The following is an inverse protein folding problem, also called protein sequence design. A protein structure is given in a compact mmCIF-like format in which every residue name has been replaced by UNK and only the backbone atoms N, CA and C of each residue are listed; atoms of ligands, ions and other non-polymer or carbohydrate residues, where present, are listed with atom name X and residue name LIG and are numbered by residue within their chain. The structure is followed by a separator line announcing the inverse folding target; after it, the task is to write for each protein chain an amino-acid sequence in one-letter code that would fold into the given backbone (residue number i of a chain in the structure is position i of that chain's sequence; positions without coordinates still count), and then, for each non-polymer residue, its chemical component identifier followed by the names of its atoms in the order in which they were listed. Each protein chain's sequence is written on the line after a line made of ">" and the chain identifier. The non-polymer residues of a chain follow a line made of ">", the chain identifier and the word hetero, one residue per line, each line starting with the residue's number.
data_IF_663038032968
#
_entry.id   IF_663038032968
#
_cell.length_a   1.000
_cell.length_b   1.000
_cell.length_c   1.000
_cell.angle_alpha   90.00
_cell.angle_beta   90.00
_cell.angle_gamma   90.00
#
_symmetry.space_group_name_H-M   'P 1'
#
loop_
_entity.id
_entity.type
_entity.pdbx_description
1 polymer ?
#
# COMPACT_ATOMS: atom_id res chain seq x y z
N UNK A 1 13.39 19.75 7.41
CA UNK A 1 13.23 21.36 8.12
C UNK A 1 12.78 20.99 8.99
N UNK A 2 12.90 21.46 10.01
CA UNK A 2 12.73 21.16 11.33
C UNK A 2 11.23 22.82 11.42
N UNK A 3 10.27 22.49 11.75
CA UNK A 3 8.97 23.13 11.72
C UNK A 3 8.47 23.79 13.34
N UNK A 4 8.21 24.96 13.45
CA UNK A 4 7.61 25.15 15.26
C UNK A 4 6.49 25.52 14.66
N UNK A 5 5.61 25.13 15.82
CA UNK A 5 4.14 25.21 16.30
C UNK A 5 3.09 26.18 15.51
N UNK A 6 3.86 27.29 15.26
CA UNK A 6 3.63 28.45 14.50
C UNK A 6 3.77 28.65 12.72
N UNK A 7 4.65 28.08 12.51
CA UNK A 7 5.30 27.56 11.49
C UNK A 7 4.93 26.34 10.24
N UNK A 8 4.62 25.69 10.69
CA UNK A 8 3.85 24.17 10.95
C UNK A 8 3.16 24.17 9.58
N UNK A 9 3.62 24.10 8.32
CA UNK A 9 2.62 23.95 6.80
C UNK A 9 1.61 22.81 6.78
N UNK A 10 0.70 22.98 6.33
CA UNK A 10 -0.20 22.22 5.50
C UNK A 10 0.24 21.63 4.12
N UNK A 11 0.73 20.36 4.47
CA UNK A 11 1.17 19.18 2.92
C UNK A 11 -0.04 18.16 2.71
N UNK A 12 -0.12 17.90 1.68
CA UNK A 12 -1.13 17.81 0.82
C UNK A 12 -0.71 16.53 -0.67
N UNK A 13 -1.05 15.25 -0.65
CA UNK A 13 -0.73 14.62 -1.42
C UNK A 13 -0.57 14.76 -2.71
N UNK A 14 0.85 14.63 -2.88
CA UNK A 14 0.83 15.13 -4.60
C UNK A 14 1.30 13.81 -5.06
N UNK A 15 0.50 13.89 -6.82
CA UNK A 15 0.34 12.66 -7.75
C UNK A 15 0.95 12.72 -9.14
N UNK A 16 0.85 11.11 -9.56
CA UNK A 16 1.71 11.29 -10.60
C UNK A 16 0.60 11.08 -11.95
N UNK A 17 -0.11 11.53 -12.01
CA UNK A 17 -1.09 10.95 -13.67
C UNK A 17 -0.46 10.06 -14.73
N UNK A 18 0.55 10.84 -15.37
CA UNK A 18 1.13 9.79 -15.98
C UNK A 18 1.82 8.45 -15.64
N UNK A 19 2.65 8.33 -14.73
CA UNK A 19 2.74 7.13 -13.80
C UNK A 19 1.80 6.31 -13.75
N UNK A 20 0.49 7.06 -13.19
CA UNK A 20 -1.01 6.29 -12.74
C UNK A 20 -1.05 5.42 -13.86
N UNK A 21 -1.64 6.29 -15.39
CA UNK A 21 -1.73 6.40 -16.44
C UNK A 21 -0.95 4.84 -17.08
N UNK A 22 0.14 4.67 -17.17
CA UNK A 22 1.04 3.74 -17.08
C UNK A 22 0.66 2.23 -16.69
N UNK A 23 0.78 2.60 -15.21
CA UNK A 23 0.51 1.33 -14.64
C UNK A 23 -1.12 0.86 -14.95
N UNK A 24 -2.14 1.32 -14.89
CA UNK A 24 -3.38 1.45 -15.00
C UNK A 24 -3.12 0.47 -16.91
N UNK A 25 -2.42 1.12 -17.95
CA UNK A 25 -2.68 -0.09 -19.41
C UNK A 25 -1.88 -0.86 -19.05
N UNK A 26 -1.13 -0.77 -18.31
CA UNK A 26 0.23 -2.30 -18.32
C UNK A 26 -0.87 -3.13 -17.69
N UNK A 27 -1.29 -2.76 -16.59
CA UNK A 27 -2.32 -3.88 -15.29
C UNK A 27 -3.72 -4.49 -16.31
N UNK A 28 -4.02 -3.23 -17.22
CA UNK A 28 -5.23 -3.74 -18.03
C UNK A 28 -4.88 -4.64 -19.33
N UNK A 29 -3.83 -4.20 -19.87
CA UNK A 29 -3.11 -5.50 -20.98
C UNK A 29 -2.61 -6.67 -20.10
N UNK A 30 -2.15 -7.20 -18.79
CA UNK A 30 -2.01 -7.98 -18.05
C UNK A 30 -3.66 -8.90 -18.02
N UNK A 31 -4.26 -8.01 -17.63
CA UNK A 31 -5.71 -8.49 -16.66
C UNK A 31 -6.10 -9.18 -18.67
N UNK A 32 -6.25 -8.44 -19.61
CA UNK A 32 -6.85 -8.81 -20.49
C UNK A 32 -6.12 -9.32 -21.52
N UNK A 33 -5.12 -10.33 -21.28
CA UNK A 33 -4.11 -11.48 -21.84
C UNK A 33 -4.40 -12.74 -20.70
N UNK A 34 -4.76 -12.81 -19.38
CA UNK A 34 -5.17 -14.04 -18.65
C UNK A 34 -6.38 -13.91 -18.95
N UNK A 35 -7.45 -12.85 -19.31
CA UNK A 35 -8.94 -13.10 -19.50
C UNK A 35 -8.73 -13.91 -20.60
N UNK A 36 -8.29 -13.83 -21.66
CA UNK A 36 -8.10 -14.17 -23.45
C UNK A 36 -7.70 -16.01 -22.88
N UNK A 37 -6.45 -16.13 -22.10
CA UNK A 37 -6.36 -17.14 -21.89
C UNK A 37 -6.93 -18.34 -21.31
N UNK A 38 -7.64 -17.87 -20.34
CA UNK A 38 -9.04 -18.28 -19.92
C UNK A 38 -10.00 -18.84 -20.56
N UNK A 39 -10.69 -18.16 -21.50
CA UNK A 39 -11.57 -18.23 -22.76
C UNK A 39 -10.62 -18.98 -23.76
N UNK A 40 -9.25 -19.27 -23.80
CA UNK A 40 -8.64 -20.69 -24.74
C UNK A 40 -8.44 -21.95 -24.27
N UNK A 41 -8.82 -22.30 -22.87
CA UNK A 41 -8.30 -23.26 -22.65
C UNK A 41 -9.48 -24.23 -22.60
N UNK A 42 -10.86 -23.92 -22.94
CA UNK A 42 -12.35 -25.10 -23.70
C UNK A 42 -12.35 -24.94 -24.56
N UNK A 43 -11.82 -23.89 -25.65
CA UNK A 43 -11.40 -23.81 -26.88
C UNK A 43 -10.49 -24.96 -27.44
N UNK A 44 -9.12 -25.28 -26.99
CA UNK A 44 -8.05 -26.20 -27.25
C UNK A 44 -8.85 -27.42 -26.97
N UNK A 45 -10.00 -27.72 -26.19
CA UNK A 45 -10.79 -29.14 -25.69
C UNK A 45 -11.33 -29.11 -26.49
N UNK A 46 -12.12 -28.45 -27.87
CA UNK A 46 -12.90 -28.91 -28.69
C UNK A 46 -12.42 -29.08 -29.69
N UNK A 47 -11.01 -29.04 -30.16
CA UNK A 47 -10.41 -29.56 -31.00
C UNK A 47 -9.91 -31.46 -31.00
N UNK A 48 -9.44 -31.49 -29.67
CA UNK A 48 -9.37 -32.94 -29.88
C UNK A 48 -10.54 -34.40 -29.40
N UNK A 49 -12.08 -33.46 -29.57
CA UNK A 49 -13.06 -33.87 -28.79
C UNK A 49 -14.35 -33.48 -29.89
N UNK A 50 -14.31 -33.70 -31.21
CA UNK A 50 -15.27 -33.02 -32.07
C UNK A 50 -16.10 -33.62 -32.03
N UNK A 51 -16.65 -33.84 -31.77
CA UNK A 51 -18.66 -34.49 -32.02
C UNK A 51 -19.21 -34.97 -30.45
N UNK A 52 -18.67 -34.70 -29.35
CA UNK A 52 -19.24 -34.90 -28.24
C UNK A 52 -20.11 -33.96 -27.54
N UNK A 53 -21.64 -34.17 -27.76
CA UNK A 53 -22.46 -33.04 -27.11
C UNK A 53 -22.27 -32.64 -25.36
N UNK A 54 -21.74 -33.77 -24.77
CA UNK A 54 -21.40 -33.47 -23.33
C UNK A 54 -20.49 -32.24 -23.20
N UNK A 55 -19.47 -32.59 -24.10
CA UNK A 55 -18.60 -31.33 -24.00
C UNK A 55 -18.44 -29.72 -24.35
N UNK A 56 -19.52 -29.65 -25.20
CA UNK A 56 -20.32 -28.28 -25.70
C UNK A 56 -21.04 -28.31 -24.79
N UNK A 57 -21.69 -28.72 -23.46
CA UNK A 57 -22.07 -28.86 -22.20
C UNK A 57 -21.52 -27.87 -21.36
N UNK A 58 -20.60 -28.68 -21.19
CA UNK A 58 -19.17 -28.60 -20.18
C UNK A 58 -18.36 -26.66 -20.65
N UNK A 59 -18.21 -26.87 -21.84
CA UNK A 59 -17.64 -25.49 -21.99
C UNK A 59 -19.00 -23.96 -22.08
N UNK A 60 -19.91 -24.64 -22.16
CA UNK A 60 -21.55 -23.50 -22.43
C UNK A 60 -21.31 -23.12 -20.73
N UNK A 61 -21.23 -24.27 -19.78
CA UNK A 61 -21.11 -23.83 -17.85
C UNK A 61 -19.99 -23.02 -17.95
N UNK A 62 -18.98 -23.72 -18.29
CA UNK A 62 -17.68 -22.91 -17.84
C UNK A 62 -17.56 -21.42 -18.35
N UNK A 63 -18.25 -21.21 -19.29
CA UNK A 63 -18.48 -19.84 -19.77
C UNK A 63 -18.78 -18.93 -19.00
N UNK A 64 -20.25 -19.55 -18.62
CA UNK A 64 -21.41 -18.89 -17.63
C UNK A 64 -20.97 -18.40 -16.43
N UNK A 65 -20.19 -19.76 -15.70
CA UNK A 65 -19.30 -19.53 -14.75
C UNK A 65 -18.55 -18.46 -14.67
N UNK A 66 -17.95 -18.11 -15.17
CA UNK A 66 -16.40 -17.10 -15.77
C UNK A 66 -16.69 -15.67 -15.59
N UNK A 67 -17.54 -15.99 -16.77
CA UNK A 67 -18.87 -14.24 -17.15
C UNK A 67 -19.40 -14.19 -15.74
N UNK A 68 -20.05 -14.73 -15.14
CA UNK A 68 -20.51 -14.39 -14.08
C UNK A 68 -19.79 -13.86 -13.03
N UNK A 69 -18.64 -14.91 -12.72
CA UNK A 69 -17.75 -14.58 -12.09
C UNK A 69 -16.87 -12.83 -11.87
N UNK A 70 -16.88 -13.00 -13.04
CA UNK A 70 -16.26 -11.09 -13.69
C UNK A 70 -17.39 -10.50 -13.52
N UNK A 71 -18.18 -10.51 -13.94
CA UNK A 71 -19.50 -9.65 -13.19
C UNK A 71 -19.48 -9.55 -12.02
N UNK A 72 -19.44 -10.24 -10.91
CA UNK A 72 -19.61 -10.70 -9.60
C UNK A 72 -18.68 -9.63 -9.02
N UNK A 73 -17.32 -10.05 -9.55
CA UNK A 73 -15.72 -9.30 -9.14
C UNK A 73 -16.29 -7.16 -9.32
N UNK A 74 -16.57 -7.74 -10.52
CA UNK A 74 -16.40 -6.33 -10.89
C UNK A 74 -17.67 -5.43 -10.12
N UNK A 75 -18.51 -5.73 -9.84
CA UNK A 75 -19.30 -5.00 -9.03
C UNK A 75 -19.04 -4.94 -7.79
N UNK A 76 -18.67 -5.84 -7.26
CA UNK A 76 -18.06 -5.99 -5.61
C UNK A 76 -16.68 -4.63 -5.52
N UNK A 77 -15.78 -4.90 -6.46
CA UNK A 77 -14.69 -4.08 -6.75
C UNK A 77 -15.39 -2.56 -6.55
N UNK A 78 -16.27 -2.18 -7.35
CA UNK A 78 -16.74 -0.84 -7.68
C UNK A 78 -17.36 -0.23 -6.74
N UNK A 79 -17.79 -1.04 -6.08
CA UNK A 79 -18.59 -0.76 -4.63
C UNK A 79 -17.59 -0.41 -3.17
N UNK A 80 -15.83 -0.83 -3.23
CA UNK A 80 -15.02 -1.16 -2.34
C UNK A 80 -14.49 0.45 -2.65
N UNK A 81 -14.45 0.69 -4.44
CA UNK A 81 -13.60 1.84 -4.55
C UNK A 81 -14.27 3.04 -4.38
N UNK A 82 -15.71 3.37 -4.11
CA UNK A 82 -16.38 4.52 -4.20
C UNK A 82 -15.86 5.21 -2.82
N UNK A 83 -15.08 4.80 -1.72
CA UNK A 83 -14.55 4.72 -0.04
C UNK A 83 -13.37 4.80 -0.47
N UNK A 84 -12.66 4.98 -1.52
CA UNK A 84 -11.19 5.29 -1.78
C UNK A 84 -10.50 6.46 -1.80
N UNK A 85 -9.53 6.74 -0.80
CA UNK A 85 -8.55 7.95 -0.58
C UNK A 85 -7.95 8.40 -1.62
N UNK A 86 -8.39 9.64 -1.82
CA UNK A 86 -7.74 10.36 -2.96
C UNK A 86 -6.88 11.38 -2.82
N UNK A 87 -6.78 11.95 -1.43
CA UNK A 87 -6.46 13.34 -1.44
C UNK A 87 -5.89 12.90 0.02
N UNK A 88 -4.58 13.17 0.77
CA UNK A 88 -4.17 12.94 2.20
C UNK A 88 -3.91 14.46 2.59
N UNK A 89 -4.39 14.70 3.49
CA UNK A 89 -3.88 16.27 3.80
C UNK A 89 -3.26 16.16 5.35
N UNK A 90 -1.91 16.60 5.62
CA UNK A 90 -1.34 16.57 6.93
C UNK A 90 -0.92 18.09 7.40
N UNK A 91 -1.87 18.49 8.38
CA UNK A 91 -1.62 20.21 8.88
C UNK A 91 -1.80 19.82 10.14
N UNK A 92 -2.16 21.36 11.07
CA UNK A 92 -1.57 21.42 12.45
C UNK A 92 -2.71 20.65 13.38
N UNK A 93 -3.44 20.35 12.64
CA UNK A 93 -4.74 19.14 13.48
C UNK A 93 -4.65 17.85 13.83
N UNK A 94 -3.72 17.57 12.59
CA UNK A 94 -3.92 15.84 12.04
C UNK A 94 -3.90 15.91 10.85
N UNK A 95 -4.52 14.21 10.47
CA UNK A 95 -4.57 14.00 9.20
C UNK A 95 -5.66 13.90 8.82
N UNK A 96 -6.12 14.29 7.48
CA UNK A 96 -7.78 13.75 6.90
C UNK A 96 -7.73 13.07 5.81
N UNK A 97 -8.34 12.27 5.41
CA UNK A 97 -8.32 11.46 4.88
C UNK A 97 -9.49 11.78 3.68
N UNK A 98 -9.50 12.56 2.56
CA UNK A 98 -10.31 12.62 1.76
C UNK A 98 -10.67 11.39 0.83
N UNK A 99 -11.88 10.73 0.87
CA UNK A 99 -12.69 9.68 0.12
C UNK A 99 -13.26 10.06 -0.87
N UNK A 100 -13.28 9.23 -2.02
CA UNK A 100 -13.90 9.44 -3.33
C UNK A 100 -15.85 9.37 -3.06
N UNK A 101 -16.18 9.35 -2.29
CA UNK A 101 -17.42 9.34 -1.82
C UNK A 101 -17.71 11.00 -1.15
N UNK A 102 -16.99 12.04 -1.20
CA UNK A 102 -16.92 13.30 -0.64
C UNK A 102 -16.62 12.76 1.11
N UNK A 103 -16.69 11.84 1.75
CA UNK A 103 -16.08 11.72 3.04
C UNK A 103 -14.99 12.05 3.45
N UNK A 104 -14.56 13.19 4.63
CA UNK A 104 -13.53 13.47 5.11
C UNK A 104 -13.26 12.80 6.57
N UNK A 105 -12.96 12.04 6.51
CA UNK A 105 -12.15 11.27 7.71
C UNK A 105 -10.96 11.88 8.64
N UNK A 106 -11.02 12.26 9.62
CA UNK A 106 -10.20 13.19 10.58
C UNK A 106 -9.85 12.52 11.52
N UNK A 107 -8.22 12.45 11.48
CA UNK A 107 -7.74 12.11 12.71
C UNK A 107 -6.47 12.76 13.34
N UNK A 108 -7.53 13.38 14.50
CA UNK A 108 -6.77 14.49 15.20
C UNK A 108 -5.77 14.25 16.04
N UNK A 109 -4.64 15.30 16.14
CA UNK A 109 -3.74 14.39 17.13
C UNK A 109 -4.09 14.27 18.37
N UNK A 110 -5.06 15.40 18.79
CA UNK A 110 -5.36 15.41 20.43
C UNK A 110 -5.74 13.85 20.61
N UNK A 111 -6.57 13.25 20.28
CA UNK A 111 -7.19 11.93 19.91
C UNK A 111 -6.71 10.78 19.59
N UNK A 112 -4.74 10.97 19.94
CA UNK A 112 -4.55 9.97 20.36
C UNK A 112 -3.87 9.69 21.27
N UNK A 113 -3.99 8.25 21.79
CA UNK A 113 -3.77 7.98 22.97
C UNK A 113 -2.22 7.08 23.33
N UNK A 114 -1.87 7.28 24.72
CA UNK A 114 -0.80 6.51 25.26
C UNK A 114 -1.41 4.97 25.06
N UNK A 115 -0.04 3.88 24.93
CA UNK A 115 -0.52 2.95 25.35
C UNK A 115 -0.76 2.41 26.85
N UNK A 116 -1.65 1.40 26.87
CA UNK A 116 -1.66 1.23 28.43
C UNK A 116 -0.53 0.22 28.93
N UNK A 117 0.00 -0.06 28.28
CA UNK A 117 1.31 -1.16 28.42
C UNK A 117 2.39 -0.51 28.78
N UNK A 118 3.31 -0.55 29.84
CA UNK A 118 4.18 0.10 30.20
C UNK A 118 5.68 0.39 29.17
N UNK A 119 5.58 -1.06 28.35
CA UNK A 119 7.21 -0.78 27.88
C UNK A 119 6.60 -0.82 26.44
N UNK A 120 5.47 -0.49 25.93
CA UNK A 120 5.01 0.02 24.60
C UNK A 120 5.02 0.95 24.08
N UNK A 121 5.62 1.67 22.96
CA UNK A 121 5.72 2.96 22.67
C UNK A 121 3.89 3.52 21.90
N UNK A 122 3.75 4.59 21.84
CA UNK A 122 2.60 4.96 21.43
C UNK A 122 2.53 5.17 20.49
N UNK A 123 3.51 5.26 19.09
CA UNK A 123 3.68 5.11 18.10
C UNK A 123 4.90 4.18 17.66
N UNK A 124 4.46 3.14 16.69
CA UNK A 124 5.53 2.23 16.54
C UNK A 124 5.09 1.89 15.01
N UNK A 125 6.06 0.52 14.63
CA UNK A 125 5.88 -0.16 13.28
C UNK A 125 5.74 -1.16 13.74
N UNK A 126 4.49 -2.04 12.32
CA UNK A 126 4.11 -2.84 12.38
C UNK A 126 4.16 -3.92 10.79
N UNK A 127 5.19 -5.12 11.40
CA UNK A 127 5.11 -5.34 9.69
C UNK A 127 4.16 -6.94 9.68
N UNK A 128 3.07 -6.22 8.72
CA UNK A 128 1.97 -7.73 8.13
C UNK A 128 2.29 -8.31 7.49
N UNK A 129 1.56 -9.20 6.75
CA UNK A 129 2.26 -10.19 5.80
C UNK A 129 3.69 -11.03 5.95
N UNK A 130 3.82 -11.71 5.24
CA UNK A 130 5.25 -12.89 4.92
C UNK A 130 5.93 -12.93 3.76
N UNK A 131 6.93 -12.85 4.07
CA UNK A 131 8.06 -13.01 3.11
C UNK A 131 8.22 -11.45 2.21
N UNK A 132 8.17 -11.85 1.18
CA UNK A 132 7.93 -10.79 -0.65
C UNK A 132 6.57 -9.66 -0.21
N UNK A 133 5.65 -9.87 0.48
CA UNK A 133 4.50 -9.64 0.66
C UNK A 133 4.47 -8.95 1.90
N UNK A 134 5.59 -8.36 2.79
CA UNK A 134 5.81 -7.92 4.31
C UNK A 134 5.60 -6.42 3.49
N UNK A 135 4.94 -5.88 4.24
CA UNK A 135 4.48 -4.30 4.35
C UNK A 135 4.73 -4.13 6.30
N UNK A 136 5.88 -2.68 6.29
CA UNK A 136 6.09 -2.55 7.32
C UNK A 136 4.82 -1.25 7.20
N UNK A 137 4.05 -0.88 8.72
CA UNK A 137 2.92 -0.37 8.65
C UNK A 137 3.21 0.61 10.13
N UNK A 138 2.92 2.23 10.00
CA UNK A 138 2.72 3.01 10.92
C UNK A 138 1.83 2.43 11.77
N UNK A 139 1.87 2.49 12.81
CA UNK A 139 0.39 2.07 13.73
C UNK A 139 0.58 3.36 15.10
N UNK A 140 -0.44 3.87 15.36
CA UNK A 140 -0.48 4.56 16.55
C UNK A 140 -2.01 3.69 17.60
N UNK A 141 -2.71 4.53 18.50
CA UNK A 141 -3.65 4.45 19.30
C UNK A 141 -4.43 5.77 19.15
N UNK A 142 -5.68 4.76 18.83
CA UNK A 142 -7.15 6.24 18.72
C UNK A 142 -8.11 5.19 19.25
N UNK A 143 -8.77 5.98 20.10
CA UNK A 143 -10.04 5.54 21.06
C UNK A 143 -9.44 4.34 21.65
N UNK A 144 -8.27 4.13 22.23
CA UNK A 144 -7.72 3.03 22.61
C UNK A 144 -7.66 1.71 21.91
N UNK A 145 -7.91 2.14 20.76
CA UNK A 145 -7.36 0.80 19.92
C UNK A 145 -5.69 0.81 19.04
N UNK A 146 -5.69 -0.03 18.30
CA UNK A 146 -4.43 0.52 17.09
C UNK A 146 -5.00 0.46 15.43
N UNK A 147 -4.34 2.03 15.66
CA UNK A 147 -5.16 2.30 14.11
C UNK A 147 -3.86 2.18 13.00
N UNK A 148 -4.24 1.86 11.75
CA UNK A 148 -2.92 2.54 10.95
C UNK A 148 -3.08 3.55 9.86
N UNK A 149 -2.03 4.24 10.28
CA UNK A 149 -2.05 5.67 9.47
C UNK A 149 -1.38 5.27 8.12
N UNK A 150 -2.18 5.45 7.01
CA UNK A 150 -1.98 5.36 5.64
C UNK A 150 -1.66 6.92 5.23
N UNK A 151 -0.48 6.64 4.35
CA UNK A 151 0.26 7.70 3.61
C UNK A 151 0.05 7.51 2.17
N UNK A 152 -0.55 6.82 1.54
CA UNK A 152 -1.05 6.01 0.44
C UNK A 152 -2.16 6.49 -0.12
N UNK A 153 -2.96 6.86 -1.53
CA UNK A 153 -3.71 6.78 -1.68
C UNK A 153 -4.36 4.93 -1.98
N UNK A 154 -5.62 4.76 -1.64
CA UNK A 154 -5.52 3.51 -1.43
C UNK A 154 -6.14 2.60 -2.58
N UNK A 155 -6.31 2.90 -3.69
CA UNK A 155 -6.97 2.39 -5.10
C UNK A 155 -6.79 3.06 -5.76
N UNK A 156 -5.58 2.56 -7.06
CA UNK A 156 -4.57 2.55 -8.47
C UNK A 156 -5.67 3.07 -9.41
N UNK A 157 -6.63 2.35 -9.56
CA UNK A 157 -7.68 2.25 -10.11
C UNK A 157 -8.35 3.45 -10.39
N UNK A 158 -8.94 3.78 -9.36
CA UNK A 158 -9.49 4.80 -8.70
C UNK A 158 -9.31 6.68 -8.86
N UNK A 159 -8.36 5.94 -8.41
CA UNK A 159 -7.23 7.41 -7.68
C UNK A 159 -5.62 7.39 -8.53
N UNK A 160 -4.86 8.48 -8.17
CA UNK A 160 -3.73 8.55 -8.79
C UNK A 160 -2.75 7.98 -7.68
N UNK A 161 -1.79 7.66 -8.33
CA UNK A 161 -0.66 7.28 -7.01
C UNK A 161 0.03 8.50 -6.73
N UNK A 162 0.47 8.34 -5.19
CA UNK A 162 0.91 8.88 -4.75
C UNK A 162 2.49 9.13 -4.00
N UNK A 163 3.20 10.34 -4.77
CA UNK A 163 4.43 10.29 -4.76
C UNK A 163 5.37 10.44 -3.64
N UNK A 164 4.88 11.16 -2.77
CA UNK A 164 5.26 11.67 -1.58
C UNK A 164 4.59 11.57 -0.53
N UNK A 165 4.58 10.44 -0.29
CA UNK A 165 4.18 9.44 0.93
C UNK A 165 4.98 9.23 1.95
N UNK A 166 6.41 9.01 1.48
CA UNK A 166 7.55 9.44 2.30
C UNK A 166 7.34 10.83 3.73
N UNK A 167 7.16 11.94 2.56
CA UNK A 167 7.21 13.20 2.88
C UNK A 167 6.04 13.25 3.60
N UNK A 168 5.10 13.07 3.55
CA UNK A 168 3.70 13.13 4.23
C UNK A 168 3.83 12.49 5.78
N UNK A 169 4.47 11.47 6.06
CA UNK A 169 4.95 10.38 7.02
C UNK A 169 5.92 11.03 7.73
N UNK A 170 7.05 11.93 7.22
CA UNK A 170 7.51 12.48 8.13
C UNK A 170 7.00 14.04 8.45
N UNK A 171 6.13 14.63 8.23
CA UNK A 171 5.91 15.44 8.22
C UNK A 171 4.35 15.63 9.51
N UNK A 172 4.00 14.03 9.42
CA UNK A 172 3.22 13.33 10.31
C UNK A 172 3.53 13.16 11.82
N UNK A 173 4.68 12.25 11.88
CA UNK A 173 5.56 12.57 12.74
C UNK A 173 6.11 13.77 13.49
N UNK A 174 6.79 14.79 12.77
CA UNK A 174 7.05 16.00 12.93
C UNK A 174 5.74 16.64 13.84
N UNK A 175 4.70 16.44 13.37
CA UNK A 175 3.19 17.16 13.97
C UNK A 175 3.30 16.52 15.16
N UNK A 176 3.16 15.19 15.28
CA UNK A 176 3.04 14.44 16.69
C UNK A 176 3.98 15.09 17.83
N UNK A 177 5.53 15.11 17.35
CA UNK A 177 6.12 15.74 17.98
C UNK A 177 5.96 17.32 18.82
N UNK A 178 5.79 18.24 17.83
CA UNK A 178 4.99 19.48 18.24
C UNK A 178 4.05 19.55 18.90
N UNK A 179 2.81 18.75 18.79
CA UNK A 179 1.37 18.95 18.98
C UNK A 179 1.11 17.87 20.57
N UNK A 180 1.58 16.73 20.65
CA UNK A 180 2.01 15.84 21.72
C UNK A 180 3.20 15.15 21.65
N UNK A 181 3.79 16.12 22.82
CA UNK A 181 5.54 16.02 22.97
C UNK A 181 5.34 14.50 24.30
N UNK A 182 4.12 14.41 24.43
CA UNK A 182 3.73 13.68 25.66
C UNK A 182 3.87 12.20 25.05
N UNK A 183 3.66 11.97 23.75
CA UNK A 183 3.62 10.44 23.20
C UNK A 183 4.91 10.39 22.73
N UNK A 184 5.21 8.89 23.23
CA UNK A 184 6.79 8.21 22.62
C UNK A 184 6.51 7.27 21.78
N UNK A 185 7.35 7.87 20.22
CA UNK A 185 7.76 7.28 19.40
C UNK A 185 8.50 6.18 19.37
N UNK A 186 8.12 5.20 19.04
CA UNK A 186 9.65 4.02 19.08
C UNK A 186 10.57 4.20 17.91
N UNK A 187 11.66 3.71 18.19
CA UNK A 187 13.16 3.62 17.64
C UNK A 187 12.73 3.20 16.26
N UNK A 188 12.41 2.03 15.81
CA UNK A 188 11.72 1.47 15.01
C UNK A 188 11.62 2.12 13.81
N UNK A 189 10.11 3.05 14.22
CA UNK A 189 9.61 4.21 13.05
C UNK A 189 10.43 4.90 12.48
N UNK A 190 11.64 5.18 13.22
CA UNK A 190 12.62 5.82 12.33
C UNK A 190 13.99 4.90 11.80
N UNK A 191 14.06 4.00 12.01
CA UNK A 191 14.65 2.86 11.57
C UNK A 191 14.20 2.57 10.43
N UNK A 192 12.58 1.79 10.34
CA UNK A 192 11.93 1.52 9.29
C UNK A 192 11.45 2.25 8.16
N UNK A 193 11.60 3.59 8.50
CA UNK A 193 11.12 4.12 7.46
C UNK A 193 12.87 5.31 7.01
N UNK A 194 13.54 4.71 7.61
CA UNK A 194 15.05 5.95 7.52
C UNK A 194 14.95 7.20 7.46
N UNK A 195 14.20 7.68 8.93
CA UNK A 195 13.49 9.28 9.06
C UNK A 195 14.84 9.40 10.11
N UNK A 196 15.77 10.52 10.31
CA UNK A 196 16.35 10.94 11.23
C UNK A 196 15.25 11.47 12.66
N UNK A 197 16.02 10.78 13.51
CA UNK A 197 14.79 11.35 14.62
C UNK A 197 15.20 13.18 15.13
N UNK A 198 15.96 13.80 15.10
CA UNK A 198 16.54 14.90 15.27
C UNK A 198 15.59 15.66 14.15
N UNK A 199 15.88 15.87 12.85
CA UNK A 199 15.59 16.66 11.60
C UNK A 199 14.33 15.77 10.97
N UNK A 200 13.51 14.78 11.11
CA UNK A 200 12.35 14.58 10.21
C UNK A 200 12.61 14.37 9.17
N UNK A 201 14.08 14.41 8.69
CA UNK A 201 14.35 14.01 6.76
C UNK A 201 14.80 12.93 6.82
N UNK A 202 14.57 12.66 5.43
CA UNK A 202 14.63 11.25 4.87
C UNK A 202 16.17 10.65 4.10
N UNK A 203 16.47 10.15 5.32
CA UNK A 203 18.07 9.50 5.45
C UNK A 203 18.09 9.03 3.96
N UNK A 204 18.48 9.56 2.85
CA UNK A 204 18.77 8.85 1.59
C UNK A 204 19.87 8.13 1.52
N UNK A 205 21.22 8.09 2.35
CA UNK A 205 22.53 7.89 2.52
C UNK A 205 22.16 6.09 3.12
N UNK A 206 21.51 6.28 4.46
CA UNK A 206 21.46 4.78 4.75
C UNK A 206 19.92 4.06 4.10
N UNK A 207 19.06 4.71 3.21
CA UNK A 207 18.57 4.33 2.59
C UNK A 207 19.07 3.22 1.51
N UNK A 208 19.84 3.94 0.48
CA UNK A 208 20.47 3.19 -0.48
C UNK A 208 21.84 2.35 0.17
N UNK A 209 22.15 3.07 1.20
CA UNK A 209 23.72 1.50 1.95
C UNK A 209 22.43 0.50 1.52
N UNK A 210 21.72 0.28 2.62
CA UNK A 210 20.80 -0.84 2.89
C UNK A 210 20.57 -1.71 1.23
N UNK A 211 20.03 -0.50 0.84
CA UNK A 211 19.40 -1.33 -0.88
C UNK A 211 20.68 -1.84 -1.51
N UNK A 212 21.77 -1.26 -1.46
CA UNK A 212 22.86 -2.14 -2.24
C UNK A 212 23.04 -3.14 -1.03
N UNK A 213 23.45 -3.24 -0.24
CA UNK A 213 23.47 -4.57 0.96
C UNK A 213 22.49 -5.40 0.47
N UNK A 214 21.36 -5.10 0.58
CA UNK A 214 20.06 -6.11 0.37
C UNK A 214 20.16 -6.92 -1.12
N UNK A 215 20.65 -5.78 -2.28
CA UNK A 215 20.88 -6.66 -3.28
C UNK A 215 22.16 -7.47 -3.55
N UNK A 216 23.19 -6.97 -3.15
CA UNK A 216 24.37 -7.58 -2.93
C UNK A 216 24.09 -9.09 -2.04
N UNK A 217 23.23 -8.92 -1.33
CA UNK A 217 22.37 -10.25 -0.43
C UNK A 217 21.94 -11.17 -1.28
N UNK A 218 20.81 -10.83 -1.94
CA UNK A 218 19.88 -11.68 -2.70
C UNK A 218 21.05 -12.13 -4.31
N UNK A 219 22.04 -11.38 -4.62
CA UNK A 219 22.72 -12.01 -5.58
C UNK A 219 23.84 -13.17 -4.96
N UNK A 220 24.03 -12.75 -4.03
CA UNK A 220 25.16 -14.12 -3.48
C UNK A 220 24.09 -15.71 -2.77
N UNK A 221 23.05 -15.08 -2.72
CA UNK A 221 21.86 -16.02 -2.13
C UNK A 221 21.92 -16.87 -3.36
N UNK A 222 21.17 -16.52 -4.81
CA UNK A 222 20.78 -16.81 -5.72
C UNK A 222 22.11 -17.24 -6.55
N UNK A 223 23.49 -16.97 -6.70
CA UNK A 223 24.19 -17.84 -6.73
C UNK A 223 24.71 -19.42 -6.05
N UNK A 224 24.40 -19.26 -4.87
CA UNK A 224 24.59 -20.25 -4.08
C UNK A 224 23.33 -21.40 -4.60
N UNK A 225 22.08 -21.18 -5.14
CA UNK A 225 21.26 -21.73 -5.51
C UNK A 225 21.70 -22.33 -6.58
N UNK A 226 22.47 -21.67 -7.94
CA UNK A 226 22.51 -21.94 -9.10
C UNK A 226 23.71 -23.36 -8.97
N UNK A 227 24.41 -22.64 -7.97
CA UNK A 227 25.74 -23.41 -8.04
C UNK A 227 25.13 -24.87 -7.48
N UNK A 228 24.06 -24.77 -6.45
CA UNK A 228 23.77 -26.38 -5.84
C UNK A 228 22.67 -27.28 -6.68
N UNK A 229 22.26 -26.18 -8.20
CA UNK A 229 21.20 -27.12 -8.92
C UNK A 229 22.65 -27.97 -10.27
N UNK A 230 23.31 -27.17 -10.28
CA UNK A 230 24.36 -27.46 -11.17
C UNK A 230 25.59 -28.05 -10.97
N UNK A 231 25.49 -28.68 -9.36
CA UNK A 231 26.96 -29.70 -8.72
C UNK A 231 26.05 -30.85 -8.48
#
# INVERSE_FOLDING_TARGET
>A
MKYTSDTFPELTTLTNPKLTLLVRVVFLLFTTFLLVLLYLIPLALINDYIGSMEIYILIGIYALILTYGIYKFSKDYKKKSTNAIHKIVVNKLGIQYHKLNGEIEHLSYKDLNKSKQLYTKDIFTKTIGVNISSKTLLKVFYNQQERTISFQNTDIFYTYLSTNSRELRQHFLQGVTLYRPDLKIADSVYNDFFINPNTFEFDKKGYKKTMIIALIISLVILAIVFLSINA
#
